data_IF_396942434377
#
_entry.id   IF_396942434377
#
_cell.length_a   1.000
_cell.length_b   1.000
_cell.length_c   1.000
_cell.angle_alpha   90.00
_cell.angle_beta   90.00
_cell.angle_gamma   90.00
#
_symmetry.space_group_name_H-M   'P 1'
#
loop_
_entity.id
_entity.type
_entity.pdbx_description
1 polymer ?
#
# COMPACT_ATOMS: atom_id res chain seq x y z
N UNK A 1 -36.98 5.39 -10.72
CA UNK A 1 -38.11 4.88 -11.10
C UNK A 1 -38.95 5.32 -12.44
N UNK A 2 -39.21 6.72 -11.81
CA UNK A 2 -40.24 7.49 -13.11
C UNK A 2 -39.65 7.10 -14.52
N UNK A 3 -38.23 7.88 -14.53
CA UNK A 3 -37.55 7.65 -16.00
C UNK A 3 -38.07 6.02 -16.65
N UNK A 4 -37.85 5.15 -15.74
CA UNK A 4 -38.09 3.54 -16.35
C UNK A 4 -39.02 3.41 -16.87
N UNK A 5 -40.34 4.12 -16.41
CA UNK A 5 -41.63 4.24 -16.40
C UNK A 5 -42.14 4.96 -17.53
N UNK A 6 -41.39 6.00 -17.79
CA UNK A 6 -41.77 6.79 -19.26
C UNK A 6 -40.76 6.43 -20.24
N UNK A 7 -39.71 5.84 -20.07
CA UNK A 7 -39.37 5.40 -21.38
C UNK A 7 -39.06 4.21 -21.55
N UNK A 8 -39.76 3.32 -21.06
CA UNK A 8 -40.05 1.80 -20.78
C UNK A 8 -39.90 0.62 -22.15
N UNK A 9 -40.52 1.52 -23.57
CA UNK A 9 -40.07 1.01 -24.97
C UNK A 9 -39.32 1.67 -25.14
N UNK A 10 -39.08 3.10 -25.18
CA UNK A 10 -38.23 3.84 -26.41
C UNK A 10 -36.80 3.89 -25.92
N UNK A 11 -35.93 3.53 -24.34
CA UNK A 11 -34.70 3.89 -23.54
C UNK A 11 -34.34 3.28 -22.92
N UNK A 12 -33.25 2.52 -22.87
CA UNK A 12 -32.55 1.99 -21.67
C UNK A 12 -31.92 3.01 -20.49
N UNK A 13 -32.50 2.54 -19.49
CA UNK A 13 -31.53 3.71 -18.33
C UNK A 13 -30.50 3.20 -17.68
N UNK A 14 -29.46 3.75 -17.73
CA UNK A 14 -28.50 3.26 -17.18
C UNK A 14 -28.12 3.83 -15.97
N UNK A 15 -28.20 3.19 -14.30
CA UNK A 15 -27.87 4.05 -13.40
C UNK A 15 -26.62 3.46 -12.81
N UNK A 16 -25.42 4.45 -13.29
CA UNK A 16 -24.03 4.53 -12.51
C UNK A 16 -24.48 4.32 -10.86
N UNK A 17 -24.02 3.09 -10.20
CA UNK A 17 -23.75 2.94 -8.89
C UNK A 17 -22.33 2.96 -8.46
N UNK A 18 -21.56 3.43 -9.00
CA UNK A 18 -20.23 3.04 -8.90
C UNK A 18 -19.90 3.86 -7.06
N UNK A 19 -20.44 4.70 -6.70
CA UNK A 19 -20.48 4.83 -5.06
C UNK A 19 -21.60 4.69 -4.25
N UNK A 20 -22.41 3.82 -4.77
CA UNK A 20 -23.76 3.49 -3.73
C UNK A 20 -23.37 2.79 -2.43
N UNK A 21 -22.17 2.01 -1.82
CA UNK A 21 -21.72 1.98 -1.22
C UNK A 21 -21.32 2.94 -0.24
N UNK A 22 -21.07 4.22 -0.51
CA UNK A 22 -21.20 4.91 0.66
C UNK A 22 -22.16 6.25 0.84
N UNK A 23 -23.36 5.48 -0.06
CA UNK A 23 -24.46 6.16 0.07
C UNK A 23 -25.62 5.31 0.88
N UNK A 24 -26.76 5.70 1.76
CA UNK A 24 -27.90 5.33 2.38
C UNK A 24 -29.31 4.68 1.74
N UNK A 25 -28.47 5.00 0.37
CA UNK A 25 -29.70 4.89 -0.96
C UNK A 25 -29.72 2.95 -1.08
N UNK A 26 -31.04 2.90 -1.05
CA UNK A 26 -31.13 1.22 -1.91
C UNK A 26 -30.53 1.08 -3.28
N UNK A 27 -29.71 -0.17 -3.43
CA UNK A 27 -29.40 -0.12 -4.74
C UNK A 27 -30.49 -0.33 -5.62
N UNK A 28 -30.21 0.13 -6.86
CA UNK A 28 -31.67 0.02 -8.27
C UNK A 28 -31.55 -1.13 -8.59
N UNK A 29 -30.94 -2.62 -8.27
CA UNK A 29 -30.55 -3.45 -8.47
C UNK A 29 -31.73 -4.51 -8.05
N UNK A 30 -32.36 -4.09 -6.82
CA UNK A 30 -33.90 -4.36 -6.58
C UNK A 30 -34.37 -3.89 -7.13
N UNK A 31 -34.55 -3.22 -8.22
CA UNK A 31 -35.86 -3.15 -9.36
C UNK A 31 -35.50 -3.75 -10.61
N UNK A 32 -34.59 -4.59 -10.98
CA UNK A 32 -34.23 -5.25 -12.12
C UNK A 32 -35.77 -5.92 -12.56
N UNK A 33 -36.31 -6.86 -11.61
CA UNK A 33 -37.69 -7.35 -11.65
C UNK A 33 -38.67 -7.10 -12.66
N UNK A 34 -38.86 -5.18 -11.91
CA UNK A 34 -39.71 -4.60 -12.36
C UNK A 34 -39.84 -3.51 -13.24
N UNK A 35 -38.33 -3.25 -14.04
CA UNK A 35 -38.04 -2.66 -14.85
C UNK A 35 -36.85 -3.27 -16.26
N UNK A 36 -37.61 -3.69 -17.44
CA UNK A 36 -37.17 -4.39 -18.11
C UNK A 36 -36.12 -3.53 -18.84
N UNK A 37 -35.96 -2.25 -19.04
CA UNK A 37 -35.08 -1.21 -19.32
C UNK A 37 -33.63 -0.85 -18.36
N UNK A 38 -34.04 -0.94 -17.27
CA UNK A 38 -33.14 -1.01 -16.15
C UNK A 38 -31.71 -1.26 -16.40
N UNK A 39 -30.61 -0.61 -16.39
CA UNK A 39 -29.43 -1.29 -16.14
C UNK A 39 -28.31 -0.48 -15.34
N UNK A 40 -27.99 -1.71 -14.16
CA UNK A 40 -27.06 -0.89 -13.44
C UNK A 40 -26.12 -1.21 -13.50
N UNK A 41 -24.48 0.21 -13.06
CA UNK A 41 -23.14 -0.23 -13.27
C UNK A 41 -22.72 -0.20 -11.81
N UNK A 42 -21.89 -1.20 -11.73
CA UNK A 42 -21.13 -1.47 -10.37
C UNK A 42 -19.91 -1.41 -10.95
N UNK A 43 -18.85 -1.32 -9.47
CA UNK A 43 -17.18 -1.02 -9.86
C UNK A 43 -16.76 -1.89 -8.52
N UNK A 44 -15.59 -2.42 -8.59
CA UNK A 44 -14.55 -2.35 -7.39
C UNK A 44 -13.66 -1.29 -7.48
N UNK A 45 -13.49 -0.18 -8.66
CA UNK A 45 -12.46 0.52 -8.25
C UNK A 45 -12.63 1.15 -6.91
N UNK A 46 -13.37 1.74 -6.46
CA UNK A 46 -14.00 2.95 -5.63
C UNK A 46 -14.00 2.29 -4.10
N UNK A 47 -15.24 1.77 -3.93
CA UNK A 47 -15.53 0.89 -2.51
C UNK A 47 -14.48 -0.14 -1.97
N UNK A 48 -14.03 -1.11 -2.93
CA UNK A 48 -12.95 -2.06 -2.91
C UNK A 48 -11.81 -1.62 -2.75
N UNK A 49 -11.49 -0.23 -2.92
CA UNK A 49 -10.20 0.19 -3.20
C UNK A 49 -8.83 -0.67 -4.67
N UNK A 50 -9.90 -1.10 -5.68
CA UNK A 50 -9.63 -1.69 -6.54
C UNK A 50 -9.23 -1.19 -8.21
N UNK A 51 -9.02 -0.13 -8.11
CA UNK A 51 -8.96 0.52 -9.20
C UNK A 51 -7.79 0.31 -10.40
N UNK A 52 -7.16 -0.29 -10.10
CA UNK A 52 -5.33 -1.17 -10.82
C UNK A 52 -6.59 -2.41 -11.54
N UNK A 53 -7.28 -3.25 -10.93
CA UNK A 53 -7.83 -4.11 -11.24
C UNK A 53 -8.86 -4.29 -12.39
N UNK A 54 -9.34 -3.26 -13.05
CA UNK A 54 -10.36 -2.62 -14.32
C UNK A 54 -11.17 -3.29 -14.07
N UNK A 55 -11.53 -3.85 -13.26
CA UNK A 55 -12.92 -4.36 -13.06
C UNK A 55 -14.53 -4.15 -12.34
N UNK A 56 -15.12 -4.51 -13.20
CA UNK A 56 -16.70 -3.81 -12.81
C UNK A 56 -17.74 -4.38 -13.47
N UNK A 57 -19.00 -4.26 -13.57
CA UNK A 57 -20.30 -4.94 -13.82
C UNK A 57 -21.48 -4.14 -14.03
N UNK A 58 -22.24 -4.44 -15.33
CA UNK A 58 -23.19 -3.82 -15.78
C UNK A 58 -24.15 -5.59 -15.49
N UNK A 59 -25.45 -5.08 -14.49
CA UNK A 59 -26.27 -5.83 -14.16
C UNK A 59 -27.62 -5.57 -14.65
N UNK A 60 -28.73 -6.23 -15.17
CA UNK A 60 -29.54 -6.20 -15.90
C UNK A 60 -30.13 -7.36 -15.98
N UNK A 61 -31.58 -7.30 -16.78
CA UNK A 61 -31.84 -8.80 -16.95
C UNK A 61 -31.22 -9.24 -18.63
N UNK A 62 -31.74 -10.88 -18.50
CA UNK A 62 -31.07 -11.26 -19.43
C UNK A 62 -30.74 -11.41 -20.67
N UNK A 63 -31.66 -10.59 -21.13
CA UNK A 63 -32.05 -10.31 -23.34
C UNK A 63 -31.23 -9.01 -22.73
N UNK A 64 -30.67 -7.79 -22.27
CA UNK A 64 -29.31 -6.95 -22.17
C UNK A 64 -28.50 -7.49 -22.04
N UNK A 65 -28.43 -8.56 -20.79
CA UNK A 65 -26.75 -8.90 -20.71
C UNK A 65 -26.25 -9.54 -22.10
N UNK A 66 -27.37 -10.50 -22.44
CA UNK A 66 -26.93 -11.61 -23.68
C UNK A 66 -26.48 -10.53 -24.47
N UNK A 67 -26.91 -9.51 -25.01
CA UNK A 67 -26.64 -8.66 -26.45
C UNK A 67 -25.28 -7.86 -25.80
N UNK A 68 -25.10 -6.96 -24.38
CA UNK A 68 -24.10 -6.93 -23.66
C UNK A 68 -22.41 -8.00 -24.37
N UNK A 69 -22.69 -9.04 -24.18
CA UNK A 69 -21.74 -10.59 -24.34
C UNK A 69 -21.68 -10.47 -25.51
N UNK A 70 -22.65 -10.31 -26.61
CA UNK A 70 -22.22 -10.50 -28.36
C UNK A 70 -20.97 -9.45 -28.83
N UNK A 71 -20.55 -8.16 -27.65
CA UNK A 71 -19.73 -6.85 -27.85
C UNK A 71 -19.06 -7.13 -27.10
N UNK A 72 -18.42 -7.51 -26.21
CA UNK A 72 -17.66 -7.89 -25.42
C UNK A 72 -16.42 -8.62 -25.93
N UNK A 73 -15.41 -7.94 -26.08
CA UNK A 73 -14.13 -8.80 -26.07
C UNK A 73 -14.07 -10.01 -25.12
N UNK A 74 -13.54 -10.90 -26.47
CA UNK A 74 -13.33 -12.64 -25.65
C UNK A 74 -12.17 -12.56 -24.64
N UNK A 75 -12.21 -13.31 -23.72
CA UNK A 75 -11.84 -13.22 -22.19
C UNK A 75 -11.20 -11.86 -21.66
N UNK A 76 -12.45 -10.93 -21.33
CA UNK A 76 -12.63 -9.47 -21.17
C UNK A 76 -12.04 -9.34 -19.47
N UNK A 77 -11.81 -10.38 -19.05
CA UNK A 77 -11.11 -10.00 -17.61
C UNK A 77 -9.98 -11.38 -17.79
N UNK A 78 -8.48 -10.79 -17.53
CA UNK A 78 -7.45 -11.88 -17.01
C UNK A 78 -7.49 -12.49 -15.82
N UNK A 79 -6.85 -14.01 -15.72
CA UNK A 79 -7.47 -14.73 -15.54
C UNK A 79 -6.75 -13.94 -13.62
N UNK A 80 -5.31 -13.42 -13.16
CA UNK A 80 -5.19 -13.00 -11.89
C UNK A 80 -6.19 -11.67 -11.65
N UNK A 81 -6.79 -11.22 -12.47
CA UNK A 81 -7.84 -9.94 -12.44
C UNK A 81 -8.59 -10.85 -11.34
N UNK A 82 -9.44 -11.97 -12.34
CA UNK A 82 -10.57 -12.74 -11.73
C UNK A 82 -10.09 -13.02 -10.07
N UNK A 83 -8.91 -13.71 -10.35
CA UNK A 83 -8.50 -14.26 -8.45
C UNK A 83 -8.94 -13.11 -7.81
N UNK A 84 -8.19 -12.08 -8.08
CA UNK A 84 -7.99 -11.01 -7.23
C UNK A 84 -9.54 -10.52 -6.84
N UNK A 85 -10.15 -10.03 -7.84
CA UNK A 85 -11.95 -9.60 -7.53
C UNK A 85 -12.42 -11.08 -6.47
N UNK A 86 -12.33 -12.17 -6.79
CA UNK A 86 -13.33 -13.23 -6.27
C UNK A 86 -12.50 -13.36 -4.32
N UNK A 87 -11.17 -12.94 -4.35
CA UNK A 87 -10.49 -12.63 -3.25
C UNK A 87 -10.76 -10.94 -2.36
N UNK A 88 -11.69 -10.40 -2.77
CA UNK A 88 -11.59 -8.70 -2.74
C UNK A 88 -13.14 -9.18 -2.04
N UNK A 89 -13.80 -10.00 -2.85
CA UNK A 89 -15.31 -10.07 -2.29
C UNK A 89 -15.51 -11.11 -1.08
N UNK A 90 -14.39 -11.53 -0.78
CA UNK A 90 -14.86 -12.64 0.34
C UNK A 90 -15.25 -12.00 1.54
N UNK A 91 -16.59 -12.37 2.22
CA UNK A 91 -17.24 -11.80 3.14
C UNK A 91 -16.25 -11.17 4.50
N UNK A 92 -15.20 -11.89 4.69
CA UNK A 92 -14.30 -10.93 5.74
C UNK A 92 -13.92 -10.53 5.42
N UNK A 93 -13.48 -9.69 3.94
CA UNK A 93 -12.79 -8.56 3.24
C UNK A 93 -13.75 -7.25 3.05
N UNK A 94 -14.82 -7.62 2.39
CA UNK A 94 -16.00 -7.20 2.29
C UNK A 94 -16.56 -6.79 3.71
N UNK A 95 -16.45 -7.32 4.73
CA UNK A 95 -16.61 -6.81 6.03
C UNK A 95 -15.48 -5.66 6.21
N UNK A 96 -14.46 -5.72 6.40
CA UNK A 96 -13.60 -4.70 7.09
C UNK A 96 -13.44 -3.89 6.04
N UNK A 97 -14.17 -3.59 4.39
CA UNK A 97 -13.78 -2.59 3.65
C UNK A 97 -15.46 -1.78 3.98
N UNK A 98 -16.56 -2.34 4.69
CA UNK A 98 -18.08 -1.58 5.12
C UNK A 98 -17.32 -0.87 6.49
N UNK A 99 -16.55 -1.14 7.48
CA UNK A 99 -15.91 -0.53 8.43
C UNK A 99 -15.12 0.54 8.06
N UNK A 100 -14.38 0.28 7.18
CA UNK A 100 -13.51 1.54 6.43
C UNK A 100 -14.31 2.54 5.54
N UNK A 101 -15.43 2.34 5.04
CA UNK A 101 -16.39 3.16 4.48
C UNK A 101 -17.27 3.94 5.26
N UNK A 102 -17.96 3.20 6.10
CA UNK A 102 -18.35 3.81 6.96
C UNK A 102 -17.40 5.32 8.11
N UNK A 103 -16.13 4.80 8.17
CA UNK A 103 -15.45 5.66 8.90
C UNK A 103 -14.99 7.26 7.42
N UNK A 104 -14.97 6.66 6.59
CA UNK A 104 -15.07 7.75 5.25
C UNK A 104 -16.14 8.30 5.33
N UNK A 105 -17.52 7.62 5.34
CA UNK A 105 -18.86 8.51 5.50
C UNK A 105 -18.64 9.66 7.08
N UNK A 106 -18.33 9.08 7.72
CA UNK A 106 -18.67 9.75 9.01
C UNK A 106 -17.51 11.06 8.80
N UNK A 107 -16.39 10.69 7.93
CA UNK A 107 -15.10 11.76 7.85
C UNK A 107 -15.71 12.67 6.93
N UNK A 108 -16.64 11.89 5.97
CA UNK A 108 -16.70 13.06 4.44
C UNK A 108 -18.00 14.41 5.50
N UNK A 109 -18.67 13.66 6.00
CA UNK A 109 -19.85 14.74 6.75
C UNK A 109 -19.39 15.58 8.01
N UNK A 110 -18.56 15.44 8.58
CA UNK A 110 -17.74 15.93 9.47
C UNK A 110 -17.14 17.01 8.97
N UNK A 111 -16.41 16.93 7.66
CA UNK A 111 -15.55 17.86 6.85
C UNK A 111 -16.39 18.59 5.71
N UNK A 112 -17.75 18.12 5.61
CA UNK A 112 -18.37 19.17 4.76
C UNK A 112 -18.68 20.48 5.86
N UNK A 113 -18.94 20.00 7.40
CA UNK A 113 -19.31 21.30 7.53
C UNK A 113 -17.93 22.06 7.98
N UNK A 114 -16.97 21.63 8.02
CA UNK A 114 -15.92 22.62 8.52
C UNK A 114 -14.96 23.22 7.18
N UNK A 115 -15.56 23.06 6.01
CA UNK A 115 -15.70 23.47 4.98
C UNK A 115 -16.02 24.90 4.44
N UNK A 116 -17.50 24.43 4.63
CA UNK A 116 -18.46 25.20 5.08
C UNK A 116 -18.40 26.33 5.80
N UNK A 117 -17.15 26.29 6.80
CA UNK A 117 -16.97 27.55 7.93
C UNK A 117 -16.04 28.71 6.66
N UNK A 118 -15.27 27.98 5.92
CA UNK A 118 -14.46 29.32 5.25
C UNK A 118 -15.10 30.12 4.18
N UNK A 119 -14.93 31.25 4.43
CA UNK A 119 -15.16 32.72 3.79
C UNK A 119 -15.22 32.20 2.30
N UNK A 120 -14.26 31.64 1.68
CA UNK A 120 -14.20 31.35 0.45
C UNK A 120 -14.79 29.90 0.36
N UNK A 121 -15.79 29.41 0.42
CA UNK A 121 -16.38 28.53 0.34
C UNK A 121 -17.74 28.76 -0.09
N UNK A 122 -18.07 28.94 -1.17
CA UNK A 122 -19.74 29.36 -1.47
C UNK A 122 -20.70 28.34 -0.91
N UNK A 123 -20.45 27.18 -1.39
CA UNK A 123 -21.10 25.77 -0.82
C UNK A 123 -20.46 24.93 -0.94
N UNK A 124 -21.21 23.83 -0.29
CA UNK A 124 -20.50 22.33 -0.16
C UNK A 124 -21.54 21.64 -0.98
N UNK A 125 -21.49 21.01 -1.76
CA UNK A 125 -22.62 20.34 -2.49
C UNK A 125 -22.88 19.08 -1.89
N UNK A 126 -24.47 18.34 -1.53
CA UNK A 126 -24.47 17.09 -1.10
C UNK A 126 -23.63 16.16 -1.44
N UNK A 127 -23.16 14.90 -0.86
CA UNK A 127 -22.66 13.60 -1.39
C UNK A 127 -22.89 12.22 -1.16
N UNK A 128 -23.14 11.36 -1.89
CA UNK A 128 -23.20 10.32 -1.70
C UNK A 128 -21.94 9.18 -1.84
N UNK A 129 -20.91 9.90 -2.10
CA UNK A 129 -19.28 9.73 -2.86
C UNK A 129 -18.15 9.37 -1.98
N UNK A 130 -17.45 9.08 -1.95
CA UNK A 130 -15.94 9.68 -0.96
C UNK A 130 -15.38 10.55 -1.26
N UNK A 131 -15.83 11.76 -1.33
CA UNK A 131 -15.56 12.90 -1.74
C UNK A 131 -16.24 14.18 -1.43
N UNK A 132 -16.32 15.08 -1.50
CA UNK A 132 -16.99 16.48 -1.15
C UNK A 132 -16.61 17.37 -3.13
N UNK A 133 -17.79 18.36 -3.23
CA UNK A 133 -17.68 18.80 -4.31
C UNK A 133 -17.84 20.43 -3.62
N UNK A 134 -17.09 21.51 -3.48
CA UNK A 134 -16.86 22.59 -3.14
C UNK A 134 -17.58 23.60 -4.07
N UNK A 135 -18.03 24.60 -3.75
CA UNK A 135 -17.72 25.70 -5.05
C UNK A 135 -17.11 26.43 -4.49
N UNK A 136 -15.95 27.59 -4.70
CA UNK A 136 -15.59 27.94 -4.24
C UNK A 136 -15.09 29.82 -5.13
N UNK A 137 -14.56 30.55 -4.23
CA UNK A 137 -13.87 31.72 -4.51
C UNK A 137 -13.15 31.90 -6.33
N UNK A 138 -12.20 30.87 -5.92
CA UNK A 138 -11.06 30.40 -6.89
C UNK A 138 -10.37 29.18 -6.98
N UNK A 139 -11.39 28.23 -7.53
CA UNK A 139 -10.83 27.06 -7.92
C UNK A 139 -9.02 26.89 -8.27
N UNK A 140 -8.42 27.82 -8.97
CA UNK A 140 -6.97 27.80 -9.67
C UNK A 140 -6.55 28.13 -8.58
N UNK A 141 -6.68 29.02 -7.80
CA UNK A 141 -6.05 29.40 -6.84
C UNK A 141 -5.53 27.88 -5.59
N UNK A 142 -6.71 27.52 -4.86
CA UNK A 142 -7.05 27.08 -4.41
C UNK A 142 -5.69 25.47 -4.36
N UNK A 143 -6.60 25.11 -5.44
CA UNK A 143 -5.80 24.13 -6.60
C UNK A 143 -4.07 24.10 -6.36
N UNK A 144 -3.79 25.11 -6.56
CA UNK A 144 -1.96 25.80 -6.66
C UNK A 144 -1.85 25.72 -5.23
N UNK A 145 -2.22 26.60 -4.09
CA UNK A 145 -2.07 26.40 -2.78
C UNK A 145 -2.16 25.16 -2.31
N UNK A 146 -2.72 24.51 -2.33
CA UNK A 146 -2.92 23.04 -2.41
C UNK A 146 -1.69 21.93 -2.74
N UNK A 147 -1.67 22.04 -3.94
CA UNK A 147 -0.48 21.48 -5.17
C UNK A 147 0.95 21.86 -4.31
N UNK A 148 1.38 23.30 -4.06
CA UNK A 148 2.69 23.86 -3.47
C UNK A 148 2.65 22.78 -2.06
N UNK A 149 2.01 22.51 -1.38
CA UNK A 149 1.83 22.09 0.14
C UNK A 149 1.58 20.38 -0.01
N UNK A 150 1.70 19.67 -1.30
CA UNK A 150 2.03 18.44 -1.90
C UNK A 150 0.48 17.80 -1.75
N UNK A 151 -0.68 18.58 -2.06
CA UNK A 151 -1.86 17.71 -1.94
C UNK A 151 -2.45 18.44 -3.59
N UNK A 152 -3.34 17.08 -3.66
CA UNK A 152 -3.63 17.17 -5.26
C UNK A 152 -4.84 17.03 -4.94
N UNK A 153 -5.63 18.15 -5.80
CA UNK A 153 -7.24 18.38 -5.37
C UNK A 153 -7.54 18.23 -7.25
N UNK A 154 -8.84 18.64 -7.41
CA UNK A 154 -9.19 18.13 -8.75
C UNK A 154 -10.33 19.43 -9.06
N UNK A 155 -9.80 19.97 -10.09
CA UNK A 155 -9.97 21.27 -10.40
C UNK A 155 -11.42 21.12 -11.42
N UNK A 156 -12.58 21.44 -11.19
CA UNK A 156 -13.72 20.62 -12.00
C UNK A 156 -14.57 21.91 -13.02
N UNK A 157 -13.86 23.31 -12.62
CA UNK A 157 -14.49 23.94 -13.25
C UNK A 157 -14.86 24.13 -14.92
N UNK A 158 -14.05 23.50 -15.61
CA UNK A 158 -14.37 23.10 -16.91
C UNK A 158 -15.74 22.26 -17.42
N UNK A 159 -16.85 21.46 -16.33
CA UNK A 159 -17.99 20.77 -16.73
C UNK A 159 -19.01 22.04 -16.48
N UNK A 160 -20.06 21.90 -17.59
CA UNK A 160 -21.04 22.49 -17.43
C UNK A 160 -21.73 22.76 -15.92
N UNK A 161 -21.92 24.26 -15.43
CA UNK A 161 -22.74 24.51 -13.84
C UNK A 161 -21.71 23.99 -13.53
N UNK A 162 -20.37 23.95 -13.27
CA UNK A 162 -19.39 23.55 -11.73
C UNK A 162 -18.38 24.45 -11.83
N UNK A 163 -18.91 26.38 -12.45
CA UNK A 163 -18.08 26.87 -12.19
C UNK A 163 -17.13 27.29 -10.91
N UNK A 164 -15.88 27.32 -10.60
CA UNK A 164 -14.83 27.45 -9.86
C UNK A 164 -15.31 25.96 -8.82
N UNK A 165 -15.68 24.85 -9.42
CA UNK A 165 -16.09 23.67 -8.39
C UNK A 165 -14.23 23.23 -8.02
N UNK A 166 -14.19 22.73 -6.83
CA UNK A 166 -13.10 21.81 -6.49
C UNK A 166 -13.71 20.39 -6.00
N UNK A 167 -13.13 19.06 -6.33
CA UNK A 167 -13.41 18.12 -6.29
C UNK A 167 -12.50 17.40 -4.63
N UNK A 168 -12.57 17.23 -3.90
CA UNK A 168 -11.99 16.93 -2.54
C UNK A 168 -11.94 15.46 -2.13
N UNK A 169 -11.18 14.64 -2.18
CA UNK A 169 -11.29 13.46 -2.18
C UNK A 169 -11.36 13.16 -0.43
N UNK A 170 -11.86 11.99 0.33
CA UNK A 170 -11.85 12.26 1.67
C UNK A 170 -10.71 11.44 1.88
N UNK A 171 -9.43 11.66 2.71
CA UNK A 171 -8.49 11.31 2.68
C UNK A 171 -8.25 10.79 4.61
N UNK A 172 -6.92 10.40 5.07
CA UNK A 172 -6.85 10.36 6.32
C UNK A 172 -7.02 11.69 6.86
N UNK A 173 -7.47 11.45 8.55
CA UNK A 173 -7.88 12.19 9.44
C UNK A 173 -6.70 13.75 9.33
N UNK A 174 -5.12 13.29 8.90
CA UNK A 174 -3.73 13.96 8.91
C UNK A 174 -4.13 14.41 7.39
N UNK A 175 -4.33 14.23 6.58
CA UNK A 175 -4.15 14.85 5.30
C UNK A 175 -5.42 15.83 5.05
N UNK A 176 -6.52 15.88 5.66
CA UNK A 176 -7.76 16.50 5.91
C UNK A 176 -7.54 17.69 6.74
N UNK A 177 -6.73 17.20 7.92
CA UNK A 177 -5.92 18.44 8.66
C UNK A 177 -4.88 19.24 8.10
N UNK A 178 -4.46 18.79 6.93
CA UNK A 178 -3.47 19.67 6.01
C UNK A 178 -3.95 20.34 5.34
N UNK A 179 -5.04 19.56 4.56
CA UNK A 179 -5.67 20.80 3.45
C UNK A 179 -6.44 21.93 4.56
N UNK A 180 -7.47 21.63 5.58
CA UNK A 180 -7.76 22.72 6.32
C UNK A 180 -6.69 24.00 6.72
N UNK A 181 -5.43 23.43 6.63
CA UNK A 181 -4.51 24.61 7.40
C UNK A 181 -4.16 25.33 5.87
N UNK A 182 -3.92 24.84 4.84
CA UNK A 182 -3.62 25.65 3.41
C UNK A 182 -5.42 26.22 3.52
N UNK A 183 -6.51 25.83 3.37
CA UNK A 183 -7.23 26.56 3.41
C UNK A 183 -7.22 27.72 4.49
N UNK A 184 -6.52 27.69 5.67
CA UNK A 184 -7.04 28.99 6.53
C UNK A 184 -5.54 29.63 6.13
N UNK A 185 -4.80 29.64 5.39
CA UNK A 185 -3.33 30.31 4.77
C UNK A 185 -2.17 30.14 5.53
N UNK A 186 -2.53 28.71 6.58
CA UNK A 186 -1.74 28.51 7.58
C UNK A 186 -0.30 27.61 6.81
N UNK A 187 0.78 27.23 7.35
CA UNK A 187 1.50 26.41 6.81
C UNK A 187 1.68 25.33 7.50
N UNK A 188 0.90 24.25 6.71
CA UNK A 188 0.63 23.10 6.81
C UNK A 188 1.33 21.89 7.34
N UNK A 189 1.19 21.55 8.70
CA UNK A 189 2.15 20.69 9.49
C UNK A 189 2.68 19.53 8.29
N UNK A 190 3.70 19.72 8.00
CA UNK A 190 4.30 18.44 7.17
C UNK A 190 3.86 16.77 7.70
N UNK A 191 3.06 16.47 6.73
CA UNK A 191 2.93 14.98 7.06
C UNK A 191 3.76 14.18 6.90
N UNK A 192 4.07 13.44 8.29
CA UNK A 192 4.78 12.15 8.44
C UNK A 192 4.94 11.55 7.32
N UNK A 193 5.86 11.31 6.58
CA UNK A 193 5.64 10.59 5.55
C UNK A 193 5.94 9.05 6.33
N UNK A 194 5.58 8.29 6.84
CA UNK A 194 5.32 7.31 7.85
C UNK A 194 5.94 6.17 6.16
N UNK A 195 7.13 6.04 6.66
CA UNK A 195 7.74 4.54 6.40
C UNK A 195 7.78 3.92 6.72
N UNK A 196 6.35 3.53 7.82
CA UNK A 196 6.32 2.65 8.93
C UNK A 196 5.51 1.63 7.90
N UNK A 197 5.35 0.11 7.96
CA UNK A 197 5.17 -1.08 7.62
C UNK A 197 5.17 -2.03 8.22
N UNK A 198 4.19 -2.75 8.68
CA UNK A 198 3.96 -4.02 9.60
C UNK A 198 3.94 -5.04 8.66
N UNK A 199 4.44 -6.60 8.78
CA UNK A 199 4.39 -7.43 8.22
C UNK A 199 3.36 -8.74 9.60
N UNK A 200 2.87 -9.27 9.49
CA UNK A 200 2.56 -10.43 10.38
C UNK A 200 2.32 -12.13 9.71
N UNK A 201 3.08 -12.96 9.92
CA UNK A 201 3.39 -14.32 8.97
C UNK A 201 2.89 -15.03 10.04
N UNK A 202 2.34 -16.34 9.76
CA UNK A 202 2.05 -17.32 10.30
C UNK A 202 1.88 -18.60 9.83
N UNK A 203 2.91 -20.34 9.52
CA UNK A 203 2.73 -21.01 9.06
C UNK A 203 2.59 -22.01 9.48
N UNK A 204 2.87 -23.40 9.70
CA UNK A 204 2.91 -24.36 10.69
C UNK A 204 4.44 -24.58 11.69
N UNK A 205 5.33 -23.88 11.13
CA UNK A 205 6.68 -24.04 11.58
C UNK A 205 6.87 -22.44 12.78
N UNK A 206 5.95 -21.48 12.21
CA UNK A 206 6.61 -19.88 12.30
C UNK A 206 5.65 -18.92 12.48
N UNK A 207 5.45 -18.55 13.69
CA UNK A 207 4.76 -17.39 13.44
C UNK A 207 5.29 -15.72 14.09
N UNK A 208 5.48 -15.18 13.31
CA UNK A 208 6.14 -14.17 13.05
C UNK A 208 5.40 -12.56 13.19
N UNK A 209 5.98 -11.65 13.75
CA UNK A 209 5.52 -10.20 13.17
C UNK A 209 6.74 -9.39 13.37
N UNK A 210 6.88 -8.07 12.65
CA UNK A 210 7.56 -7.79 12.32
C UNK A 210 6.77 -6.04 11.65
N UNK A 211 7.54 -5.11 12.23
CA UNK A 211 7.38 -3.84 12.45
C UNK A 211 9.31 -2.72 12.04
N UNK A 212 8.52 -1.87 10.80
CA UNK A 212 10.20 -1.54 10.44
C UNK A 212 9.22 0.37 10.11
N UNK A 213 9.96 0.96 10.44
CA UNK A 213 9.71 2.54 10.08
C UNK A 213 11.25 3.11 9.62
N UNK A 214 11.00 3.35 8.91
CA UNK A 214 13.10 4.36 8.00
C UNK A 214 12.77 5.60 8.42
N UNK A 215 12.07 5.66 9.45
CA UNK A 215 12.11 7.25 9.58
C UNK A 215 12.59 7.29 11.11
N UNK A 216 12.68 6.55 11.77
CA UNK A 216 12.66 6.55 13.32
C UNK A 216 14.18 5.78 13.39
N UNK A 217 14.88 5.53 14.04
CA UNK A 217 16.13 4.84 14.59
C UNK A 217 15.76 3.90 15.34
N UNK A 218 15.03 4.14 16.68
CA UNK A 218 14.29 3.51 17.61
C UNK A 218 13.02 3.72 17.55
N UNK A 219 12.30 2.19 18.26
CA UNK A 219 12.79 1.33 19.03
C UNK A 219 13.57 0.17 17.94
N UNK A 220 14.81 -0.88 18.39
CA UNK A 220 15.26 -1.74 17.66
C UNK A 220 15.20 -2.93 18.75
N UNK A 221 14.20 -3.59 18.46
CA UNK A 221 13.72 -4.96 19.57
C UNK A 221 13.58 -6.19 18.47
N UNK A 222 14.49 -6.76 18.62
CA UNK A 222 14.61 -8.43 17.91
C UNK A 222 14.62 -9.83 18.84
N UNK A 223 13.58 -10.44 18.31
CA UNK A 223 13.91 -12.00 19.07
C UNK A 223 13.40 -13.35 18.29
N UNK A 224 14.25 -13.85 17.61
CA UNK A 224 13.95 -14.71 16.50
C UNK A 224 14.07 -15.74 17.30
N UNK A 225 14.86 -16.10 18.80
CA UNK A 225 15.37 -17.27 19.30
C UNK A 225 16.46 -17.73 19.05
N UNK A 226 17.40 -17.02 17.75
CA UNK A 226 18.83 -17.20 17.47
C UNK A 226 19.50 -16.39 17.57
N UNK A 227 20.31 -16.63 18.99
CA UNK A 227 21.48 -15.29 19.46
C UNK A 227 21.80 -14.38 18.33
N UNK A 228 22.41 -14.66 17.42
CA UNK A 228 23.78 -14.77 16.89
C UNK A 228 23.13 -14.22 15.45
N UNK A 229 21.77 -14.59 14.89
CA UNK A 229 21.20 -13.43 13.87
C UNK A 229 20.50 -12.44 14.48
N UNK A 230 19.73 -12.56 15.90
CA UNK A 230 19.05 -11.30 16.56
C UNK A 230 20.12 -10.45 16.15
N UNK A 231 21.62 -10.44 16.71
CA UNK A 231 22.71 -9.30 16.69
C UNK A 231 23.08 -9.11 15.51
N UNK A 232 22.75 -9.76 14.27
CA UNK A 232 23.10 -9.45 12.97
C UNK A 232 21.70 -8.68 12.41
N UNK A 233 20.59 -8.97 12.50
CA UNK A 233 19.14 -7.79 12.34
C UNK A 233 19.36 -7.13 13.44
N UNK A 234 20.00 -6.81 14.43
CA UNK A 234 20.40 -5.42 15.01
C UNK A 234 21.51 -4.57 13.86
N UNK A 235 22.16 -5.22 13.81
CA UNK A 235 23.30 -4.53 12.62
C UNK A 235 22.83 -4.25 11.53
N UNK A 236 21.49 -4.31 10.60
CA UNK A 236 20.75 -4.20 9.67
C UNK A 236 20.26 -2.93 10.34
N UNK A 237 19.65 -3.08 11.20
CA UNK A 237 18.50 -2.14 11.61
C UNK A 237 19.88 -0.73 12.09
N UNK A 238 20.67 -0.83 12.83
CA UNK A 238 21.67 0.03 13.77
C UNK A 238 22.60 0.71 12.55
N UNK A 239 23.07 0.07 11.19
CA UNK A 239 23.90 1.02 10.12
C UNK A 239 22.63 1.36 8.87
N UNK A 240 21.56 0.51 8.93
CA UNK A 240 20.65 1.11 8.27
C UNK A 240 19.88 2.30 8.70
N UNK A 241 19.94 2.64 9.97
CA UNK A 241 19.12 4.18 10.50
C UNK A 241 17.97 3.92 10.54
N UNK A 242 17.34 2.56 10.63
CA UNK A 242 15.84 2.24 11.25
C UNK A 242 15.36 1.83 12.17
N UNK A 243 14.26 1.71 12.62
CA UNK A 243 13.39 1.02 13.65
C UNK A 243 13.09 -0.13 13.43
N UNK A 244 13.47 -1.15 13.60
CA UNK A 244 12.85 -2.42 13.52
C UNK A 244 12.20 -3.20 15.19
N UNK A 245 11.13 -3.90 14.98
CA UNK A 245 10.64 -4.53 16.34
C UNK A 245 9.93 -5.75 15.29
N UNK A 246 10.97 -7.17 15.76
CA UNK A 246 10.90 -8.57 15.27
C UNK A 246 10.58 -8.93 16.21
N UNK A 247 9.40 -9.94 16.34
CA UNK A 247 9.42 -11.34 17.36
C UNK A 247 8.89 -12.64 16.31
N UNK A 248 9.76 -13.76 16.46
CA UNK A 248 9.52 -14.95 15.77
C UNK A 248 9.15 -15.67 17.09
N UNK A 249 8.19 -16.57 17.19
CA UNK A 249 7.91 -18.16 17.50
C UNK A 249 8.09 -19.04 16.68
N UNK A 250 9.16 -19.77 17.13
CA UNK A 250 9.43 -20.86 15.67
C UNK A 250 10.06 -22.44 16.21
N UNK A 251 10.09 -23.18 15.34
CA UNK A 251 10.42 -24.37 15.47
C UNK A 251 11.56 -25.06 16.03
N UNK A 252 12.65 -24.27 16.68
CA UNK A 252 13.92 -24.29 17.33
C UNK A 252 14.03 -25.48 17.82
N UNK A 253 13.29 -26.20 18.39
CA UNK A 253 14.18 -27.58 18.43
C UNK A 253 14.05 -28.63 17.36
N UNK A 254 13.93 -28.57 15.96
CA UNK A 254 14.11 -29.38 14.86
C UNK A 254 15.33 -28.39 14.45
N UNK A 255 15.18 -26.94 14.41
CA UNK A 255 16.71 -26.45 13.63
C UNK A 255 16.52 -24.86 13.39
N UNK A 256 17.33 -23.64 13.32
CA UNK A 256 17.19 -22.51 12.92
C UNK A 256 16.57 -22.29 11.90
N UNK A 257 16.45 -23.15 11.11
CA UNK A 257 16.40 -22.88 9.43
C UNK A 257 14.66 -22.03 9.22
N UNK A 258 14.14 -22.73 9.41
CA UNK A 258 12.37 -22.22 9.43
C UNK A 258 12.13 -20.66 10.02
N UNK A 259 12.90 -20.67 11.18
CA UNK A 259 12.99 -19.61 12.12
C UNK A 259 13.82 -17.76 11.00
N UNK A 260 15.11 -18.50 10.45
CA UNK A 260 15.71 -17.39 9.52
C UNK A 260 15.43 -17.22 8.65
N UNK A 261 14.53 -17.97 7.75
CA UNK A 261 14.21 -18.13 6.85
C UNK A 261 13.26 -16.82 6.51
N UNK A 262 12.15 -17.26 7.76
CA UNK A 262 10.79 -16.61 7.57
C UNK A 262 10.69 -15.59 7.96
N UNK A 263 11.58 -15.34 8.66
CA UNK A 263 12.10 -13.73 9.52
C UNK A 263 12.61 -12.96 8.68
N UNK A 264 13.42 -13.41 8.04
CA UNK A 264 14.11 -12.90 6.59
C UNK A 264 12.99 -12.19 5.32
N UNK A 265 12.16 -13.64 4.96
CA UNK A 265 10.97 -13.24 4.54
C UNK A 265 10.20 -12.30 4.94
N UNK A 266 9.45 -11.74 5.91
CA UNK A 266 8.41 -11.09 6.87
C UNK A 266 9.83 -9.62 7.02
N UNK A 267 10.94 -9.62 7.06
CA UNK A 267 11.59 -8.23 7.32
C UNK A 267 11.39 -7.93 5.66
N UNK A 268 11.98 -8.57 4.38
CA UNK A 268 11.99 -8.14 3.74
C UNK A 268 10.52 -7.30 2.74
N UNK A 269 9.39 -8.38 3.33
CA UNK A 269 7.84 -7.64 2.95
C UNK A 269 7.75 -6.40 3.41
N UNK A 270 8.43 -5.98 5.14
CA UNK A 270 8.25 -5.11 5.78
C UNK A 270 8.96 -3.84 5.71
N UNK A 271 10.55 -4.38 4.83
CA UNK A 271 10.80 -2.86 3.83
C UNK A 271 10.27 -2.52 2.74
N UNK A 272 10.26 -3.63 1.97
CA UNK A 272 9.46 -2.75 0.74
C UNK A 272 8.24 -2.32 1.18
N UNK A 273 7.34 -2.55 1.97
CA UNK A 273 5.99 -1.81 2.16
C UNK A 273 6.14 -0.17 2.82
N UNK A 274 7.23 -0.47 3.87
CA UNK A 274 7.79 0.55 4.30
C UNK A 274 8.53 1.60 3.19
N UNK A 275 9.03 1.29 2.12
CA UNK A 275 9.59 2.32 1.09
C UNK A 275 8.50 2.42 -0.11
N UNK A 276 7.35 2.08 0.06
CA UNK A 276 6.33 2.35 -0.56
C UNK A 276 6.49 2.72 -2.31
N UNK A 277 6.67 4.39 -2.57
CA UNK A 277 6.78 4.33 -4.21
C UNK A 277 7.80 4.52 -4.40
N UNK A 278 8.89 4.32 -3.83
CA UNK A 278 10.15 4.68 -3.94
C UNK A 278 10.93 5.74 -4.48
N UNK A 279 9.90 6.84 -4.41
CA UNK A 279 10.83 8.06 -5.07
C UNK A 279 12.10 8.90 -3.55
N UNK A 280 12.88 9.27 -4.38
CA UNK A 280 13.65 9.79 -3.77
C UNK A 280 14.62 9.29 -2.68
N UNK A 281 14.64 8.09 -3.34
CA UNK A 281 15.65 6.72 -2.09
C UNK A 281 16.90 7.16 -3.33
N UNK A 282 18.09 6.63 -2.31
CA UNK A 282 19.63 6.83 -2.88
C UNK A 282 19.31 4.85 -4.07
N UNK A 283 20.84 4.99 -4.32
CA UNK A 283 20.57 3.93 -4.83
C UNK A 283 22.32 3.28 -5.10
N UNK A 284 22.33 2.11 -5.31
CA UNK A 284 23.75 1.47 -5.41
C UNK A 284 24.29 0.89 -4.20
N UNK A 285 25.62 1.37 -4.17
CA UNK A 285 26.51 0.14 -2.98
C UNK A 285 27.03 1.03 -1.67
N UNK A 286 27.97 -0.05 -1.01
CA UNK A 286 28.45 0.62 0.00
C UNK A 286 29.98 -0.11 -0.12
N UNK A 287 30.88 0.03 0.64
CA UNK A 287 31.92 -0.49 0.68
C UNK A 287 32.22 -0.49 2.31
N UNK A 288 32.94 -1.61 2.66
CA UNK A 288 32.94 -1.65 3.99
C UNK A 288 34.12 -2.04 4.91
N UNK A 289 35.02 -1.92 5.47
CA UNK A 289 36.07 -2.78 5.95
C UNK A 289 35.94 -3.04 7.55
N UNK A 290 35.96 -4.01 7.94
CA UNK A 290 36.06 -4.48 8.82
C UNK A 290 37.18 -5.39 9.57
N UNK A 291 37.69 -4.99 10.70
CA UNK A 291 39.08 -5.47 10.33
C UNK A 291 40.09 -5.93 9.42
N UNK A 292 40.23 -7.38 8.90
CA UNK A 292 40.88 -7.97 8.36
C UNK A 292 39.97 -7.84 7.43
N UNK A 293 38.94 -8.29 7.60
CA UNK A 293 37.74 -8.24 6.00
C UNK A 293 37.22 -7.35 5.52
N UNK A 294 36.40 -7.38 4.18
CA UNK A 294 36.41 -5.97 3.12
C UNK A 294 34.97 -6.63 2.93
N UNK A 295 34.39 -5.80 2.85
CA UNK A 295 32.58 -6.55 2.09
C UNK A 295 32.28 -5.92 0.76
N UNK A 296 31.85 -5.65 -0.11
CA UNK A 296 31.10 -4.62 -1.24
C UNK A 296 29.68 -4.93 -1.39
N UNK A 297 28.73 -4.38 -1.08
CA UNK A 297 27.49 -4.25 -1.08
C UNK A 297 26.73 -3.45 -2.25
N UNK A 298 26.39 -3.92 -3.00
CA UNK A 298 25.53 -2.91 -4.24
C UNK A 298 23.85 -3.86 -3.99
N UNK A 299 22.89 -2.26 -3.82
CA UNK A 299 21.95 -2.51 -3.71
C UNK A 299 20.76 -2.03 -4.79
N UNK A 300 19.37 -2.66 -5.27
CA UNK A 300 19.28 -1.40 -5.94
C UNK A 300 17.60 -1.60 -6.18
N UNK A 301 16.23 -1.26 -6.12
CA UNK A 301 15.14 -1.15 -5.99
C UNK A 301 14.15 -1.85 -7.17
N UNK A 302 15.13 -2.06 -8.07
CA UNK A 302 14.66 -1.93 -9.40
C UNK A 302 13.23 -2.77 -10.04
N UNK A 303 12.39 -3.46 -8.85
CA UNK A 303 11.17 -4.26 -8.69
C UNK A 303 11.52 -5.76 -9.30
N UNK A 304 12.78 -5.89 -9.63
CA UNK A 304 13.16 -7.17 -10.05
C UNK A 304 14.15 -7.97 -9.50
N UNK A 305 13.86 -9.69 -8.69
CA UNK A 305 14.71 -9.84 -7.78
C UNK A 305 16.12 -10.49 -8.48
N UNK A 306 17.28 -10.48 -7.87
CA UNK A 306 18.12 -10.96 -8.24
C UNK A 306 18.79 -10.95 -7.04
N UNK A 307 20.07 -12.29 -6.83
CA UNK A 307 20.98 -12.12 -5.44
C UNK A 307 22.31 -13.03 -6.34
N UNK A 308 23.34 -12.28 -6.33
CA UNK A 308 24.66 -12.16 -6.24
C UNK A 308 25.56 -12.59 -4.96
N UNK A 309 26.24 -13.60 -4.74
CA UNK A 309 26.62 -13.94 -3.03
C UNK A 309 27.29 -14.62 -3.09
N UNK A 310 28.93 -14.00 -2.64
CA UNK A 310 30.08 -14.04 -2.92
C UNK A 310 30.94 -14.39 -1.35
N UNK A 311 31.26 -15.17 -1.00
CA UNK A 311 31.56 -15.66 0.31
C UNK A 311 32.09 -17.40 0.59
N UNK A 312 33.36 -17.25 1.08
CA UNK A 312 34.20 -18.68 1.68
C UNK A 312 34.19 -18.57 3.12
N UNK A 313 33.11 -19.00 3.86
CA UNK A 313 33.09 -19.05 5.18
C UNK A 313 34.52 -20.12 5.58
N UNK A 314 35.12 -19.99 6.27
CA UNK A 314 36.52 -20.69 6.79
C UNK A 314 35.59 -22.29 7.68
N UNK A 315 34.52 -21.39 8.54
CA UNK A 315 33.71 -22.17 9.84
C UNK A 315 32.62 -22.37 9.25
N UNK A 316 31.79 -23.56 9.37
CA UNK A 316 30.26 -23.79 9.34
C UNK A 316 29.45 -23.13 9.96
N UNK A 317 29.92 -22.97 11.01
CA UNK A 317 28.76 -21.77 11.97
C UNK A 317 29.36 -20.68 12.73
N UNK A 318 28.54 -19.47 12.77
CA UNK A 318 29.02 -18.23 14.13
C UNK A 318 28.23 -18.43 15.22
N UNK A 319 28.54 -18.63 16.59
CA UNK A 319 27.56 -18.84 17.47
C UNK A 319 26.71 -19.91 17.55
N UNK A 320 25.22 -20.02 17.03
CA UNK A 320 24.11 -20.44 17.04
C UNK A 320 23.46 -20.52 15.52
N UNK A 321 24.09 -19.33 14.44
CA UNK A 321 23.89 -19.26 13.14
C UNK A 321 25.16 -20.20 12.20
N UNK A 322 24.53 -21.31 11.46
CA UNK A 322 24.69 -21.85 10.53
C UNK A 322 25.40 -20.85 9.41
N UNK A 323 26.41 -20.67 8.55
CA UNK A 323 27.17 -19.82 8.09
C UNK A 323 26.08 -20.45 6.19
N UNK A 324 25.39 -21.49 6.11
CA UNK A 324 24.98 -21.56 5.11
C UNK A 324 23.68 -21.06 4.87
N UNK A 325 22.73 -20.51 6.03
CA UNK A 325 21.71 -19.82 6.26
C UNK A 325 22.20 -18.47 6.05
N UNK A 326 23.63 -17.56 5.80
CA UNK A 326 23.94 -16.72 5.60
C UNK A 326 23.52 -16.04 3.90
N UNK A 327 24.24 -16.89 3.18
CA UNK A 327 23.15 -16.73 1.83
C UNK A 327 21.81 -16.81 1.53
N UNK A 328 21.11 -17.95 2.51
CA UNK A 328 20.07 -18.04 2.50
C UNK A 328 18.89 -16.76 2.60
N UNK A 329 19.64 -16.09 4.19
CA UNK A 329 18.98 -14.81 4.36
C UNK A 329 19.37 -13.20 3.52
N UNK A 330 19.93 -13.46 2.48
CA UNK A 330 20.05 -12.39 1.53
C UNK A 330 19.12 -13.06 0.64
N UNK A 331 19.04 -13.57 0.54
CA UNK A 331 18.37 -14.45 -0.82
C UNK A 331 16.80 -14.02 -0.73
N UNK A 332 16.28 -14.48 0.59
CA UNK A 332 15.07 -14.17 0.95
C UNK A 332 14.39 -12.69 1.19
N UNK A 333 15.29 -12.09 2.08
CA UNK A 333 15.62 -10.15 2.20
C UNK A 333 15.41 -9.73 0.61
N UNK A 334 16.36 -10.24 -0.86
CA UNK A 334 16.18 -9.64 -1.87
C UNK A 334 14.97 -10.34 -2.51
N UNK A 335 14.46 -11.01 -2.39
CA UNK A 335 13.35 -11.75 -3.36
C UNK A 335 11.72 -10.64 -2.88
N UNK A 336 12.29 -10.58 -1.47
CA UNK A 336 10.78 -10.16 -0.61
C UNK A 336 10.69 -9.01 -0.55
N UNK A 337 12.15 -7.87 -0.77
CA UNK A 337 11.95 -6.69 -1.19
C UNK A 337 12.34 -6.10 -2.88
N UNK A 338 12.11 -7.15 -3.47
CA UNK A 338 12.04 -7.15 -5.13
C UNK A 338 13.35 -6.21 -5.69
N UNK A 339 14.17 -6.62 -5.06
CA UNK A 339 15.54 -5.80 -5.15
C UNK A 339 16.68 -6.49 -5.84
N UNK A 340 17.83 -6.27 -6.66
CA UNK A 340 18.79 -6.65 -7.45
C UNK A 340 20.09 -6.50 -6.01
N UNK A 341 20.78 -7.35 -5.40
CA UNK A 341 21.40 -7.56 -4.45
C UNK A 341 22.84 -8.55 -4.77
N UNK A 342 24.00 -7.60 -4.73
CA UNK A 342 25.38 -8.34 -5.10
C UNK A 342 26.16 -7.91 -3.88
N UNK A 343 26.79 -8.77 -3.25
CA UNK A 343 27.54 -8.97 -2.10
C UNK A 343 28.62 -9.83 -2.24
N UNK A 344 29.61 -9.53 -2.04
CA UNK A 344 30.92 -10.29 -1.86
C UNK A 344 31.89 -9.94 -0.74
N UNK A 345 31.97 -10.88 0.04
CA UNK A 345 33.05 -10.04 1.20
C UNK A 345 34.67 -11.36 0.99
N UNK A 346 35.42 -10.73 1.66
CA UNK A 346 36.56 -11.65 1.70
C UNK A 346 37.39 -11.44 3.02
N UNK A 347 38.35 -11.94 3.52
CA UNK A 347 38.50 -11.58 4.90
C UNK A 347 38.98 -13.10 5.84
N UNK A 348 39.46 -13.18 6.86
CA UNK A 348 40.23 -14.62 7.99
C UNK A 348 39.10 -15.03 8.78
N UNK A 349 38.31 -13.76 9.43
CA UNK A 349 37.62 -14.57 10.19
C UNK A 349 36.26 -14.47 10.26
N UNK A 350 35.53 -16.01 9.58
CA UNK A 350 34.17 -15.54 9.46
C UNK A 350 33.05 -14.87 10.63
N UNK A 351 33.00 -14.79 11.82
CA UNK A 351 32.32 -13.92 12.60
C UNK A 351 32.88 -12.55 12.09
N UNK A 352 33.99 -11.74 11.67
CA UNK A 352 33.70 -10.60 10.86
C UNK A 352 33.29 -10.61 9.51
N UNK A 353 33.51 -11.47 8.89
CA UNK A 353 32.81 -11.68 7.47
C UNK A 353 31.20 -11.48 7.26
N UNK A 354 30.47 -12.07 8.15
CA UNK A 354 29.16 -12.61 8.41
C UNK A 354 28.78 -11.19 8.71
N UNK A 355 29.45 -10.96 9.72
CA UNK A 355 28.67 -9.31 10.32
C UNK A 355 29.07 -7.71 9.56
N UNK A 356 30.25 -7.92 8.54
CA UNK A 356 30.38 -7.11 7.66
C UNK A 356 29.18 -7.07 7.12
N UNK A 357 28.78 -8.58 6.01
CA UNK A 357 27.55 -8.63 5.32
C UNK A 357 26.40 -7.82 6.05
N UNK A 358 25.95 -7.98 6.75
CA UNK A 358 24.59 -7.10 7.11
C UNK A 358 24.88 -6.01 7.82
N UNK A 359 26.67 -5.25 8.15
CA UNK A 359 26.46 -4.09 8.23
C UNK A 359 26.87 -3.22 6.92
N UNK A 360 27.45 -3.88 5.83
CA UNK A 360 27.42 -3.64 4.53
C UNK A 360 25.93 -3.18 3.70
N UNK A 361 24.89 -4.24 4.18
CA UNK A 361 23.69 -4.29 3.74
C UNK A 361 22.87 -3.17 4.50
N UNK A 362 23.02 -3.36 5.62
CA UNK A 362 22.27 -1.79 6.14
C UNK A 362 22.90 -0.64 6.19
N UNK A 363 24.07 -0.48 5.45
CA UNK A 363 24.81 0.72 4.34
C UNK A 363 24.24 0.71 3.88
N UNK A 364 24.39 0.04 3.18
CA UNK A 364 23.73 0.36 1.47
C UNK A 364 22.22 0.48 1.40
N UNK A 365 21.10 0.08 2.52
CA UNK A 365 20.09 0.01 3.06
C UNK A 365 19.52 1.90 2.94
N UNK A 366 20.46 2.43 4.16
CA UNK A 366 20.02 3.94 4.73
C UNK A 366 20.80 4.92 3.47
N UNK A 367 20.71 4.67 2.43
CA UNK A 367 21.09 5.47 1.05
C UNK A 367 20.15 5.86 0.55
#
# INVERSE_FOLDING_TARGET
QKLCETYADTARIVVDETYIEFSDQPSSIAKLDQFANLVVLRTLSTSHAAAGLRCGAAVARGDVTSLLQKVLAPYPLAAPVMQAALTILKPENTAKLAEKRADIVTRRNGYAKQFASFDDVHSVLPSDANYLLLLVRDAADLCEKARKSGIILRDQSHQPGLENAVRIAIGSAEEMQQLLAVMAGENPPALPAQRRFSVTRKTSETAISVTVNLDKTAPVKINTGVGFYDHMLDQIAKHGGFSLELECDGDLHIDPHHSVEDCAIALGQAIRGALGDKRGIGRYGFFLPMDESLVQVALDFGGRFFLDFKADFPESHVGDLPCDMVQHVFYSLAEHMQANLHIAVTGENTHHMVEACFKGFGRALRQ
#
